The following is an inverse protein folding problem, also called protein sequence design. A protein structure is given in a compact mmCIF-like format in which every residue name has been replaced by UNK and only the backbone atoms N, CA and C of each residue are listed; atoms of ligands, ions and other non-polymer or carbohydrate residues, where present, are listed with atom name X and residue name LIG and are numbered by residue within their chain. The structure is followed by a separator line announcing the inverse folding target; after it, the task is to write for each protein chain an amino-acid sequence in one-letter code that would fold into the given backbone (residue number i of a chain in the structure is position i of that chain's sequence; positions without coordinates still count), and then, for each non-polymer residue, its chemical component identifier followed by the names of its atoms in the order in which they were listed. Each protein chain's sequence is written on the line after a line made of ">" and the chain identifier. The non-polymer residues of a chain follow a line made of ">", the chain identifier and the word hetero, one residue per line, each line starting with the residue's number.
data_IF_543045828723
#
_entry.id   IF_543045828723
#
_cell.length_a   1.000
_cell.length_b   1.000
_cell.length_c   1.000
_cell.angle_alpha   90.00
_cell.angle_beta   90.00
_cell.angle_gamma   90.00
#
_symmetry.space_group_name_H-M   'P 1'
#
loop_
_entity.id
_entity.type
_entity.pdbx_description
1 polymer ?
#
# COMPACT_ATOMS: atom_id res chain seq x y z
N UNK A 1 9.05 5.19 -68.98
CA UNK A 1 9.84 5.40 -70.40
C UNK A 1 10.69 6.08 -70.39
N UNK A 2 11.54 5.92 -71.66
CA UNK A 2 13.01 6.77 -72.27
C UNK A 2 13.65 7.45 -70.97
N UNK A 3 15.12 6.42 -70.76
CA UNK A 3 16.37 6.48 -71.60
C UNK A 3 16.93 7.69 -72.35
N UNK A 4 18.46 7.67 -72.02
CA UNK A 4 19.23 8.11 -73.20
C UNK A 4 19.76 9.53 -73.25
N UNK A 5 20.43 10.28 -73.47
CA UNK A 5 22.28 9.91 -74.22
C UNK A 5 22.50 10.66 -73.79
N UNK A 6 24.59 10.12 -73.75
CA UNK A 6 25.45 11.00 -74.46
C UNK A 6 26.76 10.11 -74.08
N UNK A 7 27.72 9.53 -74.74
CA UNK A 7 28.40 9.93 -75.65
C UNK A 7 29.65 10.92 -75.35
N UNK A 8 30.66 10.84 -75.61
CA UNK A 8 31.85 10.39 -76.35
C UNK A 8 33.41 9.64 -75.88
N UNK A 9 34.33 9.31 -75.96
CA UNK A 9 34.89 9.00 -77.32
C UNK A 9 35.53 7.26 -77.26
N UNK A 10 36.62 7.65 -77.15
CA UNK A 10 37.86 6.71 -77.25
C UNK A 10 39.23 7.04 -77.24
N UNK A 11 40.45 6.78 -77.02
CA UNK A 11 41.68 6.43 -77.40
C UNK A 11 42.50 5.43 -76.98
N UNK A 12 42.96 4.72 -78.19
CA UNK A 12 43.91 3.54 -77.55
C UNK A 12 45.44 3.74 -77.53
N UNK A 13 45.99 2.69 -76.33
CA UNK A 13 47.07 2.80 -76.16
C UNK A 13 47.86 1.50 -76.03
N UNK A 14 48.47 0.56 -76.83
CA UNK A 14 48.62 -0.51 -76.97
C UNK A 14 50.18 -0.61 -76.30
N UNK A 15 50.75 -1.12 -75.09
CA UNK A 15 51.90 -1.06 -73.90
C UNK A 15 51.93 -3.03 -73.74
N UNK A 16 52.68 -3.30 -74.35
CA UNK A 16 53.07 -4.60 -74.14
C UNK A 16 53.78 -4.95 -72.96
N UNK A 17 53.82 -6.73 -72.43
CA UNK A 17 54.54 -7.57 -71.94
C UNK A 17 55.51 -7.24 -70.23
N UNK A 18 55.04 -8.15 -69.71
CA UNK A 18 56.61 -7.90 -68.82
C UNK A 18 56.64 -7.89 -66.92
N UNK A 19 56.03 -9.47 -66.87
CA UNK A 19 56.36 -10.20 -65.43
C UNK A 19 56.00 -9.63 -63.78
N UNK A 20 55.58 -10.28 -63.04
CA UNK A 20 56.09 -10.47 -61.82
C UNK A 20 56.10 -9.13 -60.85
N UNK A 21 55.25 -9.65 -59.34
CA UNK A 21 54.65 -11.05 -59.12
C UNK A 21 54.21 -10.17 -57.69
N UNK A 22 53.05 -10.80 -56.90
CA UNK A 22 52.56 -11.09 -55.71
C UNK A 22 53.36 -10.06 -53.82
N UNK A 23 52.45 -9.28 -53.97
CA UNK A 23 52.92 -8.50 -53.07
C UNK A 23 51.75 -7.63 -52.68
N UNK A 24 50.74 -8.21 -51.77
CA UNK A 24 49.31 -8.08 -51.79
C UNK A 24 48.49 -9.04 -50.95
N UNK A 25 48.78 -9.72 -49.90
CA UNK A 25 48.37 -10.67 -49.29
C UNK A 25 49.37 -10.55 -47.75
N UNK A 26 48.71 -9.06 -46.87
CA UNK A 26 48.86 -9.70 -45.48
C UNK A 26 48.27 -7.91 -44.89
N UNK A 27 47.23 -7.67 -45.14
CA UNK A 27 45.96 -6.96 -44.40
C UNK A 27 44.88 -8.33 -44.05
N UNK A 28 45.53 -9.55 -43.82
CA UNK A 28 44.41 -10.31 -42.88
C UNK A 28 44.23 -9.11 -41.38
N UNK A 29 43.12 -8.55 -41.38
CA UNK A 29 42.71 -8.04 -40.47
C UNK A 29 42.68 -8.82 -39.36
N UNK A 30 43.36 -8.92 -38.22
CA UNK A 30 43.28 -9.45 -36.97
C UNK A 30 42.37 -9.14 -36.26
N UNK A 31 41.35 -9.57 -36.49
CA UNK A 31 40.00 -8.97 -34.94
C UNK A 31 41.02 -9.29 -33.82
N UNK A 32 40.98 -8.34 -33.31
CA UNK A 32 41.94 -8.47 -32.04
C UNK A 32 40.95 -8.19 -31.10
N UNK A 33 39.67 -9.56 -30.71
CA UNK A 33 39.11 -9.31 -29.79
C UNK A 33 39.72 -9.10 -28.48
N UNK A 34 39.93 -7.66 -28.12
CA UNK A 34 40.36 -7.38 -27.00
C UNK A 34 39.15 -8.01 -25.64
N UNK A 35 39.79 -8.88 -24.85
CA UNK A 35 38.93 -9.47 -23.59
C UNK A 35 39.87 -9.10 -22.34
N UNK A 36 39.12 -8.36 -22.17
CA UNK A 36 40.09 -7.79 -20.11
C UNK A 36 40.32 -8.86 -19.71
N UNK A 37 41.41 -9.12 -18.99
CA UNK A 37 41.69 -10.43 -18.14
C UNK A 37 40.80 -10.07 -16.58
N UNK A 38 40.76 -9.10 -16.47
CA UNK A 38 39.24 -8.38 -14.87
C UNK A 38 38.45 -8.24 -15.38
N UNK A 39 37.68 -8.74 -16.56
CA UNK A 39 36.49 -8.05 -16.32
C UNK A 39 35.49 -8.22 -14.69
N UNK A 40 34.69 -7.11 -14.97
CA UNK A 40 33.49 -6.63 -13.75
C UNK A 40 32.94 -7.63 -13.29
N UNK A 41 32.82 -8.18 -12.00
CA UNK A 41 32.21 -9.16 -11.51
C UNK A 41 31.01 -8.64 -11.20
N UNK A 42 30.16 -8.98 -12.49
CA UNK A 42 28.82 -8.17 -11.80
C UNK A 42 27.55 -9.33 -11.89
N UNK A 43 26.87 -9.15 -11.08
CA UNK A 43 25.35 -10.18 -10.92
C UNK A 43 24.72 -9.26 -10.77
N UNK A 44 23.41 -9.74 -11.41
CA UNK A 44 21.61 -9.66 -10.90
C UNK A 44 21.40 -10.00 -9.58
N UNK A 45 20.85 -9.23 -9.35
CA UNK A 45 19.79 -9.07 -7.89
C UNK A 45 18.20 -9.13 -7.81
N UNK A 46 17.63 -10.10 -8.26
CA UNK A 46 16.17 -9.79 -8.14
C UNK A 46 15.61 -9.23 -6.88
N UNK A 47 14.63 -8.63 -6.87
CA UNK A 47 13.93 -8.30 -5.16
C UNK A 47 12.50 -8.36 -5.31
N UNK A 48 11.86 -8.94 -4.73
CA UNK A 48 10.62 -8.58 -4.18
C UNK A 48 10.02 -8.33 -2.95
N UNK A 49 9.25 -7.27 -2.78
CA UNK A 49 8.64 -6.67 -1.81
C UNK A 49 7.04 -7.02 -1.67
N UNK A 50 6.71 -8.10 -0.87
CA UNK A 50 4.95 -8.16 -0.82
C UNK A 50 4.34 -7.50 0.52
N UNK A 51 4.17 -6.42 0.23
CA UNK A 51 3.26 -5.52 1.59
C UNK A 51 2.23 -6.33 2.41
N UNK A 52 2.63 -6.54 3.51
CA UNK A 52 1.76 -7.89 4.33
C UNK A 52 0.35 -7.19 4.82
N UNK A 53 -0.69 -7.64 4.35
CA UNK A 53 -2.12 -7.28 5.17
C UNK A 53 -1.72 -7.46 7.09
N UNK A 54 -2.32 -6.33 7.56
CA UNK A 54 -2.18 -6.09 8.97
C UNK A 54 -3.44 -5.81 9.76
N UNK A 55 -3.58 -6.48 10.44
CA UNK A 55 -4.80 -5.94 11.71
C UNK A 55 -4.71 -4.06 11.99
N UNK A 56 -5.84 -3.83 12.26
CA UNK A 56 -6.14 -2.61 12.79
C UNK A 56 -6.25 -2.41 14.08
N UNK A 57 -6.25 -1.36 14.75
CA UNK A 57 -6.76 -0.92 16.10
C UNK A 57 -8.23 -0.84 15.96
N UNK A 58 -8.72 -1.20 17.17
CA UNK A 58 -10.81 -1.35 17.00
C UNK A 58 -11.04 -0.34 17.63
N UNK A 59 -11.35 1.21 17.02
CA UNK A 59 -12.16 2.29 17.67
C UNK A 59 -13.19 1.75 17.77
N UNK A 60 -13.98 1.88 18.82
CA UNK A 60 -15.48 1.68 18.67
C UNK A 60 -16.07 2.99 19.89
N UNK A 61 -17.53 3.34 19.86
CA UNK A 61 -18.15 4.36 20.90
C UNK A 61 -19.54 3.57 20.40
N UNK A 62 -20.57 3.78 21.48
CA UNK A 62 -21.68 3.84 21.87
C UNK A 62 -22.46 4.72 22.00
N UNK A 63 -24.23 4.66 21.26
CA UNK A 63 -24.64 5.81 21.13
C UNK A 63 -26.61 4.98 21.61
N UNK A 64 -26.67 5.68 22.66
CA UNK A 64 -28.05 4.87 23.58
C UNK A 64 -28.98 6.07 23.13
N UNK A 65 -30.07 5.65 22.37
CA UNK A 65 -31.34 6.71 22.15
C UNK A 65 -32.53 5.35 22.21
N UNK A 66 -32.73 5.34 23.38
CA UNK A 66 -33.46 4.11 23.64
C UNK A 66 -34.99 5.14 25.06
N UNK A 67 -36.52 4.07 24.39
CA UNK A 67 -37.43 4.57 24.72
C UNK A 67 -37.60 3.37 26.34
N UNK A 68 -37.29 3.04 27.48
CA UNK A 68 -37.75 2.63 28.40
C UNK A 68 -38.35 2.99 29.81
N UNK A 69 -39.28 3.04 30.08
CA UNK A 69 -40.50 3.67 31.03
C UNK A 69 -39.69 3.27 32.34
N UNK A 70 -39.19 2.11 32.94
CA UNK A 70 -38.70 1.86 33.85
C UNK A 70 -37.09 1.82 34.17
N UNK A 71 -36.80 2.88 35.12
CA UNK A 71 -35.33 3.39 34.89
C UNK A 71 -34.41 1.96 35.64
N UNK A 72 -34.88 1.37 36.06
CA UNK A 72 -33.75 0.34 36.62
C UNK A 72 -33.53 -0.99 35.20
N UNK A 73 -34.40 -1.36 34.33
CA UNK A 73 -34.88 -2.05 33.36
C UNK A 73 -33.38 -0.93 32.30
N UNK A 74 -34.17 0.10 32.08
CA UNK A 74 -33.12 1.60 31.30
C UNK A 74 -31.59 0.86 31.46
N UNK A 75 -31.29 1.38 33.13
CA UNK A 75 -29.96 0.86 33.41
C UNK A 75 -29.48 -0.80 33.34
N UNK A 76 -30.32 -1.70 33.30
CA UNK A 76 -29.91 -2.92 32.86
C UNK A 76 -29.58 -3.13 31.75
N UNK A 77 -30.24 -2.63 30.80
CA UNK A 77 -29.88 -2.74 29.39
C UNK A 77 -28.78 -1.86 28.88
N UNK A 78 -28.67 -0.68 29.28
CA UNK A 78 -27.57 0.16 29.49
C UNK A 78 -26.43 -0.76 29.66
N UNK A 79 -26.48 -0.87 30.53
CA UNK A 79 -25.19 -2.11 31.02
C UNK A 79 -25.13 -3.24 30.64
N UNK A 80 -26.36 -3.95 29.56
CA UNK A 80 -26.19 -5.40 29.29
C UNK A 80 -25.35 -4.81 27.81
N UNK A 81 -26.09 -4.12 27.38
CA UNK A 81 -25.72 -3.66 25.82
C UNK A 81 -24.06 -2.87 26.08
N UNK A 82 -23.32 -2.76 26.47
CA UNK A 82 -22.04 -1.88 27.23
C UNK A 82 -21.08 -3.08 27.19
N UNK A 83 -21.82 -4.06 28.27
CA UNK A 83 -20.85 -5.24 28.62
C UNK A 83 -20.83 -6.18 27.16
N UNK A 84 -21.97 -6.50 26.82
CA UNK A 84 -21.79 -7.55 25.74
C UNK A 84 -21.30 -7.05 24.68
N UNK A 85 -21.50 -6.14 23.97
CA UNK A 85 -20.34 -5.20 22.86
C UNK A 85 -18.84 -4.88 23.05
N UNK A 86 -18.96 -4.63 24.61
CA UNK A 86 -17.20 -4.31 24.81
C UNK A 86 -16.72 -5.95 24.75
N UNK A 87 -17.04 -6.81 25.53
CA UNK A 87 -16.37 -8.15 24.83
C UNK A 87 -16.28 -8.52 23.68
N UNK A 88 -17.12 -8.44 22.91
CA UNK A 88 -16.83 -8.46 21.13
C UNK A 88 -16.08 -7.88 20.50
N UNK A 89 -16.33 -6.38 20.65
CA UNK A 89 -15.59 -5.30 19.70
C UNK A 89 -14.09 -5.18 20.54
N UNK A 90 -13.59 -5.42 21.56
CA UNK A 90 -12.18 -5.41 22.16
C UNK A 90 -12.15 -6.24 23.41
N UNK A 91 -11.69 -7.73 23.22
CA UNK A 91 -11.65 -8.71 23.87
C UNK A 91 -10.53 -8.65 24.71
N UNK A 92 -10.21 -8.78 25.58
CA UNK A 92 -8.68 -8.85 26.04
C UNK A 92 -7.87 -9.27 25.27
N UNK A 93 -6.42 -8.57 25.18
CA UNK A 93 -5.31 -8.51 24.06
C UNK A 93 -5.52 -8.18 22.69
N UNK A 94 -6.82 -7.65 22.31
CA UNK A 94 -7.22 -6.79 21.37
C UNK A 94 -6.56 -5.49 21.08
N UNK A 95 -5.85 -4.85 20.61
CA UNK A 95 -5.43 -3.30 20.31
C UNK A 95 -6.71 -2.48 20.21
N UNK A 96 -6.96 -1.76 21.10
CA UNK A 96 -7.93 -0.76 20.52
C UNK A 96 -8.26 0.33 21.72
N UNK A 97 -9.54 1.40 20.97
CA UNK A 97 -9.98 1.99 22.26
C UNK A 97 -11.56 2.30 22.18
N UNK A 98 -12.40 1.86 22.73
CA UNK A 98 -13.37 2.58 23.43
C UNK A 98 -13.67 3.95 23.94
N UNK A 99 -14.80 4.57 23.07
CA UNK A 99 -15.29 5.74 22.63
C UNK A 99 -16.08 6.50 23.87
N UNK A 100 -15.98 7.33 24.43
CA UNK A 100 -17.05 7.80 25.16
C UNK A 100 -18.08 7.71 25.06
N UNK A 101 -19.10 6.76 25.63
CA UNK A 101 -20.90 6.58 25.31
C UNK A 101 -21.34 7.77 25.81
N UNK A 102 -22.26 8.15 24.26
CA UNK A 102 -23.28 9.34 24.29
C UNK A 102 -24.85 8.58 24.54
N UNK A 103 -25.24 9.39 25.51
CA UNK A 103 -26.61 9.17 25.98
C UNK A 103 -27.72 10.20 24.99
N UNK A 104 -27.96 9.90 24.03
CA UNK A 104 -29.05 10.59 23.41
C UNK A 104 -30.40 10.98 24.21
N UNK A 105 -30.71 9.96 25.11
CA UNK A 105 -31.74 9.96 25.96
C UNK A 105 -31.60 9.06 27.32
N UNK A 106 -31.10 10.61 28.20
CA UNK A 106 -30.54 10.39 29.54
C UNK A 106 -32.01 9.77 30.11
N UNK A 107 -31.76 8.56 31.14
CA UNK A 107 -33.10 7.73 31.90
C UNK A 107 -33.96 7.25 30.83
N UNK A 108 -33.24 6.69 29.71
CA UNK A 108 -34.56 6.48 28.69
C UNK A 108 -35.96 6.98 28.57
N UNK A 109 -35.42 8.36 28.30
CA UNK A 109 -36.60 9.19 27.92
C UNK A 109 -35.86 9.76 26.41
N UNK A 110 -36.43 9.42 25.16
CA UNK A 110 -36.28 10.27 23.92
C UNK A 110 -36.32 11.52 23.99
N UNK A 111 -36.26 12.82 23.80
CA UNK A 111 -36.57 14.23 23.53
C UNK A 111 -37.00 14.23 22.33
N UNK A 112 -37.61 14.98 21.70
CA UNK A 112 -37.98 15.41 20.26
C UNK A 112 -36.92 15.75 19.17
N UNK A 113 -36.22 16.61 19.79
CA UNK A 113 -35.38 17.93 19.20
C UNK A 113 -33.94 16.93 19.65
N UNK A 114 -33.59 15.79 19.82
CA UNK A 114 -32.48 14.98 20.15
C UNK A 114 -31.56 15.29 18.83
N UNK A 115 -29.82 15.58 18.78
CA UNK A 115 -28.77 15.27 18.21
C UNK A 115 -27.66 14.85 18.84
N UNK A 116 -26.56 14.34 17.78
CA UNK A 116 -25.57 13.72 18.31
C UNK A 116 -24.35 14.80 18.18
N UNK A 117 -23.49 14.65 19.00
CA UNK A 117 -22.40 16.18 19.66
C UNK A 117 -21.20 15.78 18.57
N UNK A 118 -21.07 15.90 17.19
CA UNK A 118 -20.46 15.66 16.47
C UNK A 118 -18.76 16.65 17.25
N UNK A 119 -18.75 17.91 17.65
CA UNK A 119 -17.59 18.21 18.53
C UNK A 119 -16.93 16.99 19.67
N UNK A 120 -17.49 16.54 20.14
CA UNK A 120 -17.11 15.41 21.06
C UNK A 120 -16.69 14.46 20.26
N UNK A 121 -17.40 14.03 19.37
CA UNK A 121 -16.76 12.72 18.31
C UNK A 121 -15.50 13.27 17.50
N UNK A 122 -15.17 14.51 17.32
CA UNK A 122 -13.71 14.97 16.72
C UNK A 122 -12.60 15.26 17.70
N UNK A 123 -12.90 15.69 18.82
CA UNK A 123 -12.00 15.55 20.20
C UNK A 123 -11.64 14.59 20.36
N UNK A 124 -12.73 13.06 19.95
CA UNK A 124 -12.15 11.70 20.48
C UNK A 124 -11.11 11.20 19.62
N UNK A 125 -12.08 11.46 18.03
CA UNK A 125 -11.58 10.59 17.06
C UNK A 125 -9.26 11.45 16.75
N UNK A 126 -9.80 12.86 17.17
CA UNK A 126 -8.23 13.26 17.31
C UNK A 126 -7.21 12.59 18.32
N UNK A 127 -7.84 12.21 19.39
CA UNK A 127 -7.10 11.06 20.61
C UNK A 127 -7.04 10.09 20.17
N UNK A 128 -8.03 9.25 19.47
CA UNK A 128 -7.22 7.84 18.54
C UNK A 128 -6.63 8.32 17.51
N UNK A 129 -5.83 9.43 16.92
CA UNK A 129 -5.29 9.32 15.71
C UNK A 129 -4.28 10.04 16.16
N UNK A 130 -3.86 10.41 17.49
CA UNK A 130 -2.53 10.99 18.84
C UNK A 130 -2.15 9.37 18.61
N UNK A 131 -3.28 8.60 19.41
CA UNK A 131 -2.34 7.06 19.67
C UNK A 131 -2.31 6.40 18.66
N UNK A 132 -3.05 6.19 17.41
CA UNK A 132 -2.56 5.00 16.21
C UNK A 132 -1.92 5.59 15.01
N UNK A 133 -2.06 6.70 15.17
CA UNK A 133 -1.34 7.41 13.62
C UNK A 133 -3.38 7.32 12.93
N UNK A 134 -2.97 8.33 11.99
CA UNK A 134 -4.51 9.01 10.98
C UNK A 134 -3.91 7.85 9.59
N UNK A 135 -5.54 7.41 9.38
CA UNK A 135 -5.50 5.90 8.64
C UNK A 135 -5.28 4.97 8.89
N UNK A 136 -4.83 4.44 10.15
CA UNK A 136 -4.77 3.34 10.78
C UNK A 136 -5.58 2.63 11.22
N UNK A 137 -6.85 2.94 11.69
CA UNK A 137 -7.87 2.46 11.99
C UNK A 137 -9.33 3.15 11.22
N UNK A 138 -10.44 2.56 11.47
CA UNK A 138 -11.66 3.20 10.93
C UNK A 138 -12.65 2.90 12.02
N UNK A 139 -13.18 4.28 13.01
CA UNK A 139 -14.24 3.95 14.09
C UNK A 139 -15.82 2.84 13.56
N UNK A 140 -16.13 2.35 14.51
CA UNK A 140 -17.30 2.12 14.57
C UNK A 140 -18.17 2.43 15.65
N UNK A 141 -19.54 3.23 15.44
CA UNK A 141 -20.57 3.97 15.77
C UNK A 141 -21.24 2.65 16.18
N UNK A 142 -22.00 2.26 17.23
CA UNK A 142 -22.71 1.76 17.46
C UNK A 142 -24.12 2.16 18.22
N UNK A 143 -25.08 2.34 17.51
CA UNK A 143 -26.60 2.94 17.57
C UNK A 143 -27.58 2.32 18.27
N UNK A 144 -28.41 2.13 19.33
CA UNK A 144 -29.55 1.84 20.03
C UNK A 144 -30.44 2.51 19.62
N UNK A 145 -31.38 1.90 19.32
CA UNK A 145 -32.97 2.00 19.32
C UNK A 145 -34.17 1.91 19.78
N UNK A 146 -35.13 1.45 20.11
CA UNK A 146 -36.00 0.19 20.44
C UNK A 146 -37.70 0.91 20.14
N UNK A 147 -37.80 1.86 19.64
CA UNK A 147 -38.88 2.61 19.18
C UNK A 147 -39.30 2.72 18.29
N UNK A 148 -40.41 2.19 17.41
CA UNK A 148 -41.05 2.20 16.35
C UNK A 148 -41.50 3.49 15.29
N UNK A 149 -40.75 4.46 15.84
CA UNK A 149 -40.74 5.79 14.76
C UNK A 149 -39.66 6.15 14.19
N UNK A 150 -39.98 7.04 12.96
CA UNK A 150 -38.86 7.68 12.47
C UNK A 150 -37.81 8.62 13.08
N UNK A 151 -36.69 8.50 13.04
CA UNK A 151 -35.79 9.81 13.67
C UNK A 151 -36.02 10.91 13.05
N UNK A 152 -35.68 11.77 14.23
CA UNK A 152 -35.94 12.87 14.80
C UNK A 152 -35.19 13.60 13.31
N UNK A 153 -35.52 14.42 12.54
CA UNK A 153 -35.08 15.45 11.20
C UNK A 153 -33.36 15.53 11.33
N UNK A 154 -33.39 15.79 12.74
CA UNK A 154 -31.68 16.49 13.06
C UNK A 154 -30.43 15.43 13.56
N UNK A 155 -31.41 14.42 14.15
CA UNK A 155 -30.77 13.03 14.22
C UNK A 155 -30.22 12.59 12.93
N UNK A 156 -31.50 12.09 12.49
CA UNK A 156 -30.87 11.68 11.11
C UNK A 156 -30.07 12.59 10.10
N UNK A 157 -30.17 13.21 10.05
CA UNK A 157 -28.95 14.71 9.18
C UNK A 157 -27.58 14.55 9.97
N UNK A 158 -27.71 14.11 11.34
CA UNK A 158 -26.73 13.97 12.40
C UNK A 158 -25.43 13.05 11.68
N UNK A 159 -26.79 11.81 12.00
CA UNK A 159 -26.24 10.24 11.08
C UNK A 159 -25.46 10.33 9.75
N UNK A 160 -25.82 10.94 8.80
CA UNK A 160 -26.12 11.08 7.38
C UNK A 160 -24.31 11.90 7.46
N UNK A 161 -24.41 13.44 7.86
CA UNK A 161 -22.88 13.77 7.80
C UNK A 161 -22.14 13.01 8.43
N UNK A 162 -21.89 12.14 9.43
CA UNK A 162 -21.29 11.65 10.25
C UNK A 162 -20.55 10.26 8.59
N UNK A 163 -21.70 9.60 8.40
CA UNK A 163 -21.35 9.05 7.23
C UNK A 163 -20.50 9.29 5.76
N UNK A 164 -20.52 10.53 5.64
CA UNK A 164 -20.49 11.17 4.33
C UNK A 164 -18.68 12.25 5.05
N UNK A 165 -18.84 12.25 6.65
CA UNK A 165 -17.32 13.12 6.65
C UNK A 165 -16.00 12.53 5.98
N UNK A 166 -15.93 11.76 4.46
CA UNK A 166 -14.72 11.72 4.02
C UNK A 166 -13.88 10.58 5.10
N UNK A 167 -12.13 10.49 5.00
CA UNK A 167 -11.77 9.66 5.44
C UNK A 167 -11.63 9.15 6.79
N UNK A 168 -12.23 10.04 7.73
CA UNK A 168 -12.54 10.15 9.17
C UNK A 168 -13.61 9.31 9.06
N UNK A 169 -14.96 9.37 8.29
CA UNK A 169 -16.44 8.38 8.56
C UNK A 169 -16.05 7.67 8.96
N UNK A 170 -16.66 7.54 10.47
CA UNK A 170 -16.74 6.40 11.04
C UNK A 170 -18.22 5.05 10.51
N UNK A 171 -17.98 4.00 10.54
CA UNK A 171 -18.91 2.64 9.68
C UNK A 171 -19.71 2.97 10.94
N UNK A 172 -20.96 3.31 10.53
CA UNK A 172 -22.55 3.26 11.90
C UNK A 172 -23.60 1.58 11.49
N UNK A 173 -22.75 0.84 13.10
CA UNK A 173 -24.04 -0.06 12.74
C UNK A 173 -25.32 0.27 13.63
N UNK A 174 -26.07 -0.22 13.41
CA UNK A 174 -27.52 0.28 14.07
C UNK A 174 -28.27 -1.74 14.95
N UNK A 175 -28.46 -1.36 16.15
CA UNK A 175 -29.36 -2.23 16.26
C UNK A 175 -30.63 -1.07 16.82
N UNK A 176 -31.49 -1.45 16.35
CA UNK A 176 -33.07 -0.41 15.96
C UNK A 176 -34.24 -1.09 15.00
N UNK A 177 -34.89 -0.42 15.22
CA UNK A 177 -36.52 -0.36 14.65
C UNK A 177 -36.57 -0.49 12.96
N UNK A 178 -37.92 -1.22 13.04
CA UNK A 178 -37.64 -1.05 10.96
C UNK A 178 -37.99 0.39 10.77
N UNK A 179 -39.12 0.87 11.13
CA UNK A 179 -38.95 2.27 11.02
C UNK A 179 -38.14 3.27 10.79
N UNK A 180 -37.10 2.56 11.41
CA UNK A 180 -35.68 3.76 11.41
C UNK A 180 -35.07 3.18 10.15
N UNK A 181 -34.71 1.49 10.24
CA UNK A 181 -34.17 1.37 8.91
C UNK A 181 -34.80 1.86 7.87
N UNK A 182 -35.71 2.03 7.41
CA UNK A 182 -36.61 2.58 6.16
C UNK A 182 -36.19 3.73 6.29
N UNK A 183 -35.76 4.85 6.96
CA UNK A 183 -35.49 6.17 6.91
C UNK A 183 -34.36 6.56 6.88
N UNK A 184 -33.12 5.35 7.16
CA UNK A 184 -31.54 5.59 7.31
C UNK A 184 -31.12 4.42 6.80
N UNK A 185 -30.20 4.67 6.16
CA UNK A 185 -29.04 3.21 5.75
C UNK A 185 -27.96 3.54 6.89
N UNK A 186 -27.60 2.63 7.50
CA UNK A 186 -26.31 2.00 8.28
C UNK A 186 -25.56 1.29 7.46
N UNK A 187 -24.11 0.91 7.39
CA UNK A 187 -23.17 0.26 7.15
C UNK A 187 -23.75 -1.12 7.80
N UNK A 188 -23.94 -1.60 8.94
CA UNK A 188 -24.54 -2.52 9.48
C UNK A 188 -25.63 -2.26 10.26
N UNK A 189 -26.87 -3.80 10.42
CA UNK A 189 -27.69 -3.75 10.52
C UNK A 189 -28.60 -4.92 11.47
N UNK A 190 -29.27 -5.01 12.44
CA UNK A 190 -30.02 -5.74 13.62
C UNK A 190 -31.14 -5.11 14.21
N UNK A 191 -32.29 -6.01 13.57
CA UNK A 191 -33.02 -5.60 14.39
C UNK A 191 -33.73 -5.97 15.92
N UNK A 192 -33.98 -4.46 16.54
CA UNK A 192 -34.32 -4.61 17.80
C UNK A 192 -35.10 -5.63 18.02
N UNK A 193 -35.81 -6.34 19.10
CA UNK A 193 -36.75 -7.45 19.80
C UNK A 193 -37.18 -6.60 20.82
N UNK A 194 -36.77 -7.14 21.76
CA UNK A 194 -37.27 -6.41 23.34
C UNK A 194 -35.77 -6.56 24.17
N UNK A 195 -36.44 -5.95 24.71
CA UNK A 195 -34.75 -6.16 25.95
C UNK A 195 -34.65 -7.27 27.11
N UNK A 196 -35.01 -8.01 27.11
CA UNK A 196 -34.93 -9.27 27.80
C UNK A 196 -34.42 -10.56 26.84
N UNK A 197 -34.57 -9.97 25.07
CA UNK A 197 -33.84 -11.35 24.46
C UNK A 197 -32.51 -11.36 24.41
N UNK A 198 -32.42 -13.07 24.93
CA UNK A 198 -30.65 -13.27 24.92
C UNK A 198 -29.84 -13.15 23.73
N UNK A 199 -30.66 -13.27 23.07
CA UNK A 199 -29.76 -13.03 21.44
C UNK A 199 -29.83 -11.04 20.62
N UNK A 200 -30.44 -10.42 21.72
CA UNK A 200 -30.51 -9.22 21.02
C UNK A 200 -29.50 -7.97 20.63
N UNK A 201 -27.86 -8.81 20.93
CA UNK A 201 -27.13 -8.03 20.58
C UNK A 201 -26.33 -8.85 19.40
N UNK A 202 -26.67 -10.41 19.38
CA UNK A 202 -25.92 -11.80 18.83
C UNK A 202 -25.76 -11.29 17.30
N UNK A 203 -26.40 -11.03 16.32
CA UNK A 203 -25.91 -10.25 15.03
C UNK A 203 -25.06 -9.25 14.92
N UNK A 204 -24.86 -8.63 15.92
CA UNK A 204 -23.64 -7.51 16.05
C UNK A 204 -22.48 -7.90 16.50
N UNK A 205 -22.63 -8.78 17.23
CA UNK A 205 -21.14 -9.55 17.99
C UNK A 205 -20.66 -10.67 16.83
N UNK A 206 -21.71 -11.28 15.84
CA UNK A 206 -20.87 -12.26 14.66
C UNK A 206 -20.59 -11.48 13.70
N UNK A 207 -21.08 -9.97 13.23
CA UNK A 207 -20.52 -9.33 12.96
C UNK A 207 -19.31 -8.97 12.98
N UNK A 208 -19.09 -8.56 14.43
CA UNK A 208 -17.74 -7.84 15.27
C UNK A 208 -16.89 -9.07 14.79
N UNK A 209 -16.99 -10.57 15.01
CA UNK A 209 -16.32 -10.88 14.70
C UNK A 209 -15.78 -11.49 13.28
N UNK A 210 -16.64 -11.23 12.75
CA UNK A 210 -16.70 -11.80 11.56
C UNK A 210 -15.87 -10.66 10.40
N UNK A 211 -15.97 -8.98 10.68
CA UNK A 211 -15.42 -7.68 10.05
C UNK A 211 -14.26 -7.31 11.24
N UNK A 212 -13.67 -8.03 12.22
CA UNK A 212 -13.22 -6.73 13.54
C UNK A 212 -12.16 -7.54 13.95
N UNK A 213 -10.40 -6.98 14.15
CA UNK A 213 -10.26 -5.69 13.39
C UNK A 213 -10.15 -5.68 12.55
N UNK A 214 -10.81 -4.50 11.44
CA UNK A 214 -10.43 -4.09 10.39
C UNK A 214 -8.70 -4.54 10.18
N UNK A 215 -8.53 -4.68 8.65
CA UNK A 215 -7.67 -4.96 8.00
C UNK A 215 -7.05 -3.83 6.76
N UNK A 216 -5.89 -3.73 6.89
CA UNK A 216 -5.03 -2.28 6.14
C UNK A 216 -3.69 -3.11 5.42
N UNK A 217 -3.37 -2.54 4.35
CA UNK A 217 -1.51 -2.67 3.65
C UNK A 217 -0.38 -2.50 4.95
N UNK A 218 0.21 -3.22 5.28
CA UNK A 218 1.20 -2.12 6.27
C UNK A 218 1.82 -1.31 5.71
N UNK A 219 2.08 -0.16 6.09
CA UNK A 219 2.70 1.02 5.83
C UNK A 219 4.29 0.76 6.03
N UNK A 220 5.03 1.32 5.10
CA UNK A 220 6.59 1.14 5.08
C UNK A 220 7.54 1.64 6.32
N UNK A 221 8.35 1.11 7.01
CA UNK A 221 8.90 1.71 8.17
C UNK A 221 9.28 3.04 7.75
N UNK A 222 9.84 4.47 7.91
CA UNK A 222 9.62 5.93 7.90
C UNK A 222 11.32 5.63 7.47
N UNK A 223 12.20 4.93 7.88
CA UNK A 223 13.91 4.21 7.70
C UNK A 223 13.93 3.50 6.44
N UNK A 224 12.77 2.82 5.54
CA UNK A 224 12.54 2.12 4.34
C UNK A 224 13.26 0.48 4.83
N UNK A 225 13.05 0.05 4.18
CA UNK A 225 13.66 -1.41 3.39
C UNK A 225 14.91 -1.28 3.49
N UNK A 226 15.70 -2.69 4.33
CA UNK A 226 17.52 -2.87 3.01
C UNK A 226 17.05 -2.93 2.05
N UNK A 227 18.02 -2.47 1.10
CA UNK A 227 18.26 -2.65 -0.17
C UNK A 227 19.36 -4.30 -0.77
N UNK A 228 20.36 -4.45 0.67
CA UNK A 228 21.16 -5.82 0.80
C UNK A 228 20.73 -6.10 1.82
N UNK A 229 20.86 -7.79 1.78
CA UNK A 229 21.30 -8.66 3.01
C UNK A 229 22.74 -8.30 3.17
N UNK A 230 22.64 -8.88 5.25
CA UNK A 230 24.32 -8.34 5.42
C UNK A 230 25.23 -9.32 4.82
N UNK A 231 24.51 -10.32 4.24
CA UNK A 231 25.89 -10.72 3.63
C UNK A 231 25.88 -10.29 1.66
N UNK A 232 25.11 -10.13 1.15
CA UNK A 232 25.31 -8.94 0.01
C UNK A 232 26.53 -7.59 0.32
N UNK A 233 25.97 -7.23 1.56
CA UNK A 233 27.11 -5.58 2.28
C UNK A 233 28.65 -6.59 2.16
N UNK A 234 28.33 -7.30 2.33
CA UNK A 234 29.90 -8.17 2.68
C UNK A 234 30.94 -7.96 1.49
N UNK A 235 30.02 -7.84 0.04
CA UNK A 235 30.80 -8.11 -0.99
C UNK A 235 30.48 -6.98 -2.24
N UNK A 236 28.97 -6.71 -2.56
CA UNK A 236 28.92 -5.40 -2.79
C UNK A 236 29.90 -4.03 -2.87
N UNK A 237 30.29 -3.55 -3.93
CA UNK A 237 31.02 -2.04 -3.62
C UNK A 237 30.05 -1.30 -4.55
N UNK A 238 29.21 -1.74 -5.45
CA UNK A 238 28.65 -0.37 -6.40
C UNK A 238 27.54 -1.60 -7.08
N UNK A 239 26.88 -0.56 -7.03
CA UNK A 239 25.47 -1.36 -7.88
C UNK A 239 24.59 0.14 -8.75
N UNK A 240 23.78 -0.90 -9.61
CA UNK A 240 22.75 -0.19 -10.58
C UNK A 240 21.10 -0.47 -10.22
N UNK A 241 20.52 0.57 -10.37
CA UNK A 241 18.63 0.44 -10.43
C UNK A 241 17.97 -0.29 -11.40
N UNK A 242 18.32 -1.56 -12.32
CA UNK A 242 17.76 -1.90 -13.91
C UNK A 242 16.49 -1.56 -13.94
N UNK A 243 15.44 -1.84 -13.32
CA UNK A 243 14.01 -2.15 -13.58
C UNK A 243 13.54 -0.92 -12.79
N UNK A 244 12.73 -0.16 -13.31
CA UNK A 244 11.63 0.94 -12.54
C UNK A 244 10.54 0.23 -12.38
N UNK A 245 10.48 0.38 -11.15
CA UNK A 245 8.70 0.04 -10.36
C UNK A 245 8.21 1.32 -10.18
N UNK A 246 7.17 1.45 -10.56
CA UNK A 246 6.05 2.62 -9.88
C UNK A 246 6.10 2.56 -8.28
N UNK A 247 6.48 3.66 -7.85
CA UNK A 247 5.75 3.61 -6.33
C UNK A 247 7.44 3.29 -5.77
N UNK A 248 8.65 2.77 -6.44
CA UNK A 248 10.19 2.42 -5.71
C UNK A 248 10.59 4.10 -5.73
N UNK A 249 11.69 4.21 -4.64
CA UNK A 249 12.75 5.50 -4.67
C UNK A 249 13.84 4.77 -3.49
N UNK A 250 14.77 5.72 -3.94
CA UNK A 250 15.82 5.14 -3.06
C UNK A 250 16.15 6.63 -1.80
N UNK A 251 16.26 5.40 -0.50
CA UNK A 251 16.45 7.00 0.67
C UNK A 251 18.06 7.22 0.80
N UNK A 252 18.49 8.32 0.42
CA UNK A 252 19.77 9.43 -0.05
C UNK A 252 19.99 8.76 -0.99
N UNK A 253 19.51 8.16 -1.77
CA UNK A 253 20.11 8.03 -3.12
C UNK A 253 19.42 7.92 -4.52
N UNK A 254 19.53 8.63 -5.77
CA UNK A 254 18.64 8.42 -7.10
C UNK A 254 18.50 7.13 -7.28
N UNK A 255 17.22 6.15 -7.37
CA UNK A 255 17.16 5.19 -7.65
C UNK A 255 17.07 4.94 -9.27
N UNK A 256 18.28 4.15 -9.64
CA UNK A 256 18.31 4.30 -11.09
C UNK A 256 19.40 3.76 -11.98
N UNK A 257 19.47 3.50 -13.57
CA UNK A 257 20.71 3.10 -14.11
C UNK A 257 22.32 3.58 -13.64
N UNK A 258 22.38 4.52 -12.71
CA UNK A 258 23.60 5.17 -12.62
C UNK A 258 24.15 4.67 -11.41
N UNK A 259 25.07 4.20 -11.51
CA UNK A 259 26.16 3.48 -10.79
C UNK A 259 26.34 4.36 -9.46
N UNK A 260 26.29 3.77 -7.80
CA UNK A 260 26.19 4.15 -6.71
C UNK A 260 27.14 3.04 -6.09
N UNK A 261 28.21 4.06 -5.08
CA UNK A 261 28.90 2.80 -4.11
C UNK A 261 28.08 2.68 -2.77
N UNK A 262 28.47 1.39 -2.81
CA UNK A 262 27.78 0.91 -1.18
C UNK A 262 28.66 1.20 -0.14
N UNK A 263 28.59 2.08 0.71
CA UNK A 263 28.91 2.22 2.27
C UNK A 263 28.25 0.84 3.01
N UNK A 264 29.04 0.02 3.47
CA UNK A 264 28.49 -0.71 4.55
C UNK A 264 28.28 -0.52 5.96
N UNK A 265 28.99 1.01 6.26
CA UNK A 265 28.72 1.40 7.49
C UNK A 265 27.02 2.48 7.30
N UNK A 266 26.51 2.88 6.17
CA UNK A 266 25.67 3.49 5.97
C UNK A 266 24.87 2.96 4.54
N UNK A 267 24.43 1.82 4.80
CA UNK A 267 23.98 0.95 3.49
C UNK A 267 22.84 1.22 3.29
N UNK A 268 22.24 1.14 1.83
CA UNK A 268 21.41 1.61 0.73
C UNK A 268 20.33 1.15 1.65
N UNK A 269 18.97 1.69 1.31
CA UNK A 269 17.48 1.36 1.77
C UNK A 269 16.69 1.88 0.51
N UNK A 270 15.39 1.43 0.45
CA UNK A 270 14.28 2.06 -0.66
C UNK A 270 13.24 2.14 0.33
N UNK A 271 12.40 3.05 -0.13
CA UNK A 271 11.08 3.08 0.25
C UNK A 271 10.12 2.60 -0.50
N UNK A 272 8.82 2.33 -0.63
CA UNK A 272 8.13 1.99 -1.19
C UNK A 272 6.85 2.81 -1.01
N UNK A 273 5.80 3.25 -2.01
CA UNK A 273 4.69 4.19 -1.96
C UNK A 273 3.48 2.99 -1.92
N UNK A 274 3.28 2.41 -0.76
CA UNK A 274 2.07 2.24 -0.25
C UNK A 274 0.69 3.39 -0.84
N UNK A 275 -0.32 3.28 -1.43
CA UNK A 275 -1.35 3.14 -1.53
C UNK A 275 -2.07 3.58 0.04
N UNK A 276 -2.70 5.04 0.82
CA UNK A 276 -3.14 4.52 1.62
C UNK A 276 -4.20 4.76 1.98
N UNK A 277 -5.31 3.45 1.83
CA UNK A 277 -6.29 3.05 1.72
C UNK A 277 -7.40 3.11 2.87
N UNK A 278 -8.27 3.41 3.34
CA UNK A 278 -8.80 3.19 4.54
C UNK A 278 -9.29 1.53 4.96
N UNK A 279 -9.37 1.19 6.29
CA UNK A 279 -8.98 -0.01 6.76
C UNK A 279 -10.56 -0.92 6.40
N UNK A 280 -10.59 -1.79 5.65
CA UNK A 280 -11.77 -2.61 5.51
C UNK A 280 -12.21 -3.67 6.41
N UNK A 281 -13.01 -4.59 6.81
CA UNK A 281 -13.58 -5.37 7.11
C UNK A 281 -12.69 -6.65 7.01
N UNK A 282 -12.54 -7.45 7.04
CA UNK A 282 -11.22 -8.60 7.42
C UNK A 282 -11.72 -9.80 6.08
N UNK A 283 -13.40 -9.91 6.21
CA UNK A 283 -14.02 -10.62 5.41
C UNK A 283 -13.76 -10.37 4.21
N UNK A 284 -13.27 -9.14 3.87
CA UNK A 284 -12.68 -8.43 2.43
C UNK A 284 -11.36 -8.72 1.94
N UNK A 285 -11.29 -9.25 0.75
CA UNK A 285 -9.78 -9.55 -0.21
C UNK A 285 -9.25 -7.84 -0.17
N UNK A 286 -8.07 -7.96 0.45
CA UNK A 286 -7.40 -6.79 -0.38
C UNK A 286 -6.07 -7.54 -0.82
N UNK A 287 -6.20 -6.76 -2.45
CA UNK A 287 -4.91 -7.48 -3.13
C UNK A 287 -3.57 -6.95 -2.89
N UNK A 288 -2.58 -7.82 -2.73
CA UNK A 288 -1.56 -7.44 -2.70
C UNK A 288 -0.70 -6.61 -3.40
N UNK A 289 -0.20 -5.35 -2.14
CA UNK A 289 0.86 -5.00 -3.32
C UNK A 289 2.23 -5.37 -3.30
N UNK A 290 2.58 -5.91 -4.39
CA UNK A 290 3.86 -6.36 -4.71
C UNK A 290 4.83 -5.51 -5.56
N UNK A 291 5.94 -4.93 -4.83
CA UNK A 291 7.14 -4.49 -6.02
C UNK A 291 8.22 -5.31 -6.35
N UNK A 292 8.14 -5.58 -7.52
CA UNK A 292 9.70 -6.03 -7.84
C UNK A 292 10.39 -5.20 -9.05
N UNK A 293 11.88 -5.59 -8.54
CA UNK A 293 12.88 -4.90 -9.22
C UNK A 293 13.90 -5.43 -9.12
N UNK A 294 14.89 -4.94 -9.84
CA UNK A 294 16.07 -5.74 -10.23
C UNK A 294 17.53 -4.42 -10.00
N UNK A 295 18.47 -5.44 -10.05
CA UNK A 295 19.66 -4.68 -9.78
C UNK A 295 20.66 -5.01 -10.33
N UNK A 296 21.99 -4.22 -10.95
CA UNK A 296 23.12 -5.26 -10.86
C UNK A 296 24.04 -4.61 -9.87
N UNK A 297 24.89 -5.62 -9.11
CA UNK A 297 25.41 -5.25 -8.13
C UNK A 297 26.99 -5.91 -8.75
N UNK A 298 27.96 -5.10 -8.48
CA UNK A 298 29.32 -5.74 -8.76
C UNK A 298 29.97 -5.58 -7.68
N UNK A 299 30.65 -7.03 -7.08
CA UNK A 299 31.83 -6.94 -6.49
C UNK A 299 33.33 -6.60 -6.60
N UNK A 300 33.76 -6.38 -7.16
CA UNK A 300 35.21 -6.25 -7.98
C UNK A 300 35.29 -6.18 -9.25
N UNK A 301 36.50 -5.05 -9.63
CA UNK A 301 36.53 -4.80 -11.00
C UNK A 301 35.98 -3.60 -11.51
N UNK A 302 34.78 -3.20 -10.96
CA UNK A 302 33.50 -2.28 -11.43
C UNK A 302 33.60 -1.02 -12.07
N UNK A 303 35.18 -0.66 -12.30
CA UNK A 303 35.69 0.16 -13.03
C UNK A 303 36.26 -0.12 -14.83
N UNK A 304 36.26 -1.79 -14.61
CA UNK A 304 36.88 -2.46 -16.37
C UNK A 304 35.92 -2.46 -17.15
N UNK A 305 36.14 -3.04 -18.10
CA UNK A 305 35.20 -3.03 -19.78
C UNK A 305 34.82 -4.35 -19.91
N UNK A 306 33.73 -4.30 -19.98
CA UNK A 306 32.42 -5.62 -20.52
C UNK A 306 32.43 -5.34 -21.76
N UNK A 307 32.47 -6.72 -22.60
CA UNK A 307 31.95 -6.92 -23.67
C UNK A 307 30.52 -7.43 -23.97
N UNK A 308 29.68 -6.42 -24.47
CA UNK A 308 28.46 -6.67 -25.24
C UNK A 308 28.19 -7.51 -25.78
N UNK A 309 27.28 -8.15 -26.18
CA UNK A 309 26.50 -9.14 -26.98
C UNK A 309 26.67 -8.64 -28.33
N UNK A 310 27.07 -7.39 -28.69
CA UNK A 310 27.20 -6.66 -29.93
C UNK A 310 28.76 -6.42 -30.40
N UNK A 311 29.94 -6.91 -29.45
CA UNK A 311 31.11 -6.41 -29.65
C UNK A 311 31.57 -5.10 -28.83
N UNK A 312 30.47 -4.28 -28.80
CA UNK A 312 31.18 -3.15 -27.98
C UNK A 312 31.65 -3.25 -26.24
N UNK A 313 32.84 -2.68 -26.45
CA UNK A 313 33.32 -2.65 -25.06
C UNK A 313 33.00 -1.18 -23.97
N UNK A 314 32.32 -1.81 -23.17
CA UNK A 314 32.20 -0.46 -22.07
C UNK A 314 32.48 -1.00 -21.11
N UNK A 315 32.96 0.42 -19.93
CA UNK A 315 33.42 0.36 -18.95
C UNK A 315 31.48 -0.16 -17.56
N UNK A 316 31.45 -0.72 -16.82
CA UNK A 316 30.47 -0.93 -16.31
C UNK A 316 30.01 0.42 -15.58
N UNK A 317 30.55 0.76 -14.74
CA UNK A 317 30.83 1.88 -14.27
C UNK A 317 30.03 3.29 -14.63
N UNK A 318 30.79 3.49 -15.59
CA UNK A 318 30.26 4.55 -16.77
C UNK A 318 29.58 4.81 -17.61
N UNK A 319 28.62 3.51 -17.80
CA UNK A 319 28.03 3.10 -18.71
C UNK A 319 26.22 3.77 -18.36
N UNK A 320 25.70 4.12 -18.30
CA UNK A 320 24.16 4.51 -17.70
C UNK A 320 22.97 3.62 -18.28
N UNK A 321 23.46 2.53 -18.63
CA UNK A 321 22.29 1.27 -18.27
C UNK A 321 22.90 0.17 -17.65
N UNK A 322 21.87 -0.97 -17.35
CA UNK A 322 22.41 -2.02 -16.83
C UNK A 322 22.74 -3.07 -18.48
N UNK A 323 23.85 -3.92 -17.80
CA UNK A 323 24.42 -4.72 -19.15
C UNK A 323 24.16 -6.36 -18.93
N UNK A 324 23.64 -6.82 -17.78
CA UNK A 324 22.96 -7.83 -17.90
C UNK A 324 21.41 -8.50 -18.19
N UNK A 325 21.09 -8.71 -19.03
CA UNK A 325 19.47 -9.31 -19.37
C UNK A 325 18.89 -10.16 -18.32
N UNK A 326 18.69 -9.67 -17.68
CA UNK A 326 18.05 -10.15 -16.45
C UNK A 326 16.05 -10.29 -16.88
N UNK A 327 15.86 -11.25 -17.23
CA UNK A 327 14.54 -11.92 -17.39
C UNK A 327 13.70 -11.80 -16.28
N UNK A 328 12.74 -10.91 -16.13
CA UNK A 328 11.98 -10.88 -14.90
C UNK A 328 10.55 -12.23 -14.91
#
# INVERSE_FOLDING_TARGET
>A
MNRTRSRSSRHQGRGSLGGLALLGALLAGCETYFVDPYPPDISTLPRERVMKVRDTPVVYGLIFDLHIPNAAECTRVKGQLTATLRAALLPPGREGMELSVHDLSPGCVQPSQRTYPYTRYAEQHAAAVARFGQGRFKPVLLYFNNVELTLPPSLREDFINLQNGGGNSPQVWALTTQEVLSNIRFTQSALWTYSSDPRLTAKLEELARAQLPFIQHEQPPAGGFALFTSQELSWVREFKGCTYATGLSGMNFVYGPQTLTVNAAYPPRYQVTVPTQEPVPRNQKLEPVTIRFALEACREHCERFFSTSEGELLSWNATPRCLLSGSL
#
